data_IF_927113289174
#
_entry.id   IF_927113289174
#
_cell.length_a   1.000
_cell.length_b   1.000
_cell.length_c   1.000
_cell.angle_alpha   90.00
_cell.angle_beta   90.00
_cell.angle_gamma   90.00
#
_symmetry.space_group_name_H-M   'P 1'
#
loop_
_entity.id
_entity.type
_entity.pdbx_description
1 polymer ?
#
# COMPACT_ATOMS: atom_id res chain seq x y z
N UNK A 1 14.61 -5.16 1.45
CA UNK A 1 13.36 -4.92 2.98
C UNK A 1 13.62 -6.02 3.78
N UNK A 2 13.05 -7.01 3.61
CA UNK A 2 13.23 -8.29 4.79
C UNK A 2 14.69 -7.86 5.38
N UNK A 3 15.71 -8.15 4.62
CA UNK A 3 17.26 -8.61 5.78
C UNK A 3 17.12 -7.03 6.39
N UNK A 4 17.08 -5.72 5.77
CA UNK A 4 17.11 -4.65 6.65
C UNK A 4 16.39 -4.41 7.63
N UNK A 5 14.89 -5.29 8.07
CA UNK A 5 13.97 -4.95 9.06
C UNK A 5 14.15 -6.12 10.13
N UNK A 6 14.97 -7.11 9.59
CA UNK A 6 15.33 -8.46 10.39
C UNK A 6 16.93 -8.38 10.99
N UNK A 7 17.59 -7.49 10.58
CA UNK A 7 19.11 -7.30 11.13
C UNK A 7 18.90 -7.01 13.02
N UNK A 8 18.18 -6.15 13.37
CA UNK A 8 17.89 -5.41 14.69
C UNK A 8 16.60 -6.26 15.43
N UNK A 9 15.43 -7.16 14.33
CA UNK A 9 14.38 -6.77 14.66
C UNK A 9 13.92 -8.07 14.66
N UNK A 10 12.68 -8.21 14.90
CA UNK A 10 11.76 -9.80 14.74
C UNK A 10 12.01 -10.28 13.38
N UNK A 11 11.78 -11.52 13.50
CA UNK A 11 11.60 -12.38 11.76
C UNK A 11 10.54 -11.39 10.99
N UNK A 12 10.80 -11.10 9.68
CA UNK A 12 9.71 -10.43 9.04
C UNK A 12 9.27 -11.42 8.04
N UNK A 13 8.16 -12.14 7.42
CA UNK A 13 7.58 -12.30 5.98
C UNK A 13 7.03 -11.29 5.37
N UNK A 14 6.66 -11.57 4.03
CA UNK A 14 6.38 -10.74 3.36
C UNK A 14 5.32 -11.53 2.65
N UNK A 15 3.52 -11.19 2.28
CA UNK A 15 3.00 -12.28 1.57
C UNK A 15 2.94 -11.21 0.56
N UNK A 16 2.89 -11.50 -0.94
CA UNK A 16 2.72 -10.91 -2.10
C UNK A 16 1.22 -10.78 -2.38
N UNK A 17 0.50 -9.55 -2.38
CA UNK A 17 -0.56 -9.34 -2.98
C UNK A 17 -1.00 -8.60 -3.96
N UNK A 18 -0.34 -7.96 -4.75
CA UNK A 18 -0.66 -7.55 -5.30
C UNK A 18 -0.77 -8.01 -7.05
N UNK A 19 -1.73 -7.06 -7.54
CA UNK A 19 -2.38 -7.12 -8.90
C UNK A 19 -2.36 -6.00 -9.73
N UNK A 20 -1.78 -6.09 -11.13
CA UNK A 20 -1.75 -5.67 -12.10
C UNK A 20 -3.13 -4.96 -12.77
N UNK A 21 -2.86 -3.67 -12.97
CA UNK A 21 -4.22 -3.28 -13.32
C UNK A 21 -5.47 -3.08 -13.05
N UNK A 22 -5.11 -3.35 -11.11
CA UNK A 22 -6.74 -3.29 -10.50
C UNK A 22 -6.81 -1.50 -10.38
N UNK A 23 -8.50 -1.60 -10.22
CA UNK A 23 -8.84 -0.35 -9.47
C UNK A 23 -9.37 -0.65 -7.79
N UNK A 24 -9.60 0.71 -6.90
CA UNK A 24 -9.20 0.47 -5.34
C UNK A 24 -10.63 -0.17 -5.45
N UNK A 25 -11.60 -0.39 -6.23
CA UNK A 25 -13.13 -0.93 -5.93
C UNK A 25 -12.87 -2.66 -6.45
N UNK A 26 -12.08 -2.96 -7.21
CA UNK A 26 -11.68 -4.25 -7.51
C UNK A 26 -11.24 -4.91 -6.48
N UNK A 27 -10.80 -4.65 -5.33
CA UNK A 27 -10.02 -4.64 -3.99
C UNK A 27 -11.26 -4.67 -3.06
N UNK A 28 -12.12 -3.56 -3.07
CA UNK A 28 -12.99 -3.21 -2.08
C UNK A 28 -14.11 -4.57 -1.98
N UNK A 29 -14.33 -5.23 -3.31
CA UNK A 29 -15.49 -6.83 -3.04
C UNK A 29 -15.22 -7.38 -3.87
N UNK A 30 -15.27 -8.57 -3.79
CA UNK A 30 -15.19 -9.66 -5.28
C UNK A 30 -14.32 -10.41 -5.05
N UNK A 31 -13.40 -10.58 -6.01
CA UNK A 31 -12.09 -11.75 -5.99
C UNK A 31 -10.64 -10.98 -5.42
N UNK A 32 -10.74 -9.79 -5.17
CA UNK A 32 -9.41 -9.64 -4.97
C UNK A 32 -9.68 -9.12 -3.49
N UNK A 33 -10.32 -8.64 -3.21
CA UNK A 33 -10.97 -8.96 -1.39
C UNK A 33 -11.02 -10.19 -0.56
N UNK A 34 -11.47 -11.30 -1.39
CA UNK A 34 -11.33 -12.49 -0.96
C UNK A 34 -9.90 -13.17 -0.90
N UNK A 35 -9.33 -12.56 -1.65
CA UNK A 35 -7.69 -12.78 -1.72
C UNK A 35 -6.93 -11.87 -0.23
N UNK A 36 -6.92 -10.90 0.01
CA UNK A 36 -7.03 -10.45 0.91
C UNK A 36 -7.29 -11.00 1.86
N UNK A 37 -9.01 -11.24 2.83
CA UNK A 37 -9.01 -12.21 3.38
C UNK A 37 -8.47 -13.61 3.56
N UNK A 38 -8.24 -13.84 2.65
CA UNK A 38 -7.36 -15.19 3.08
C UNK A 38 -5.97 -14.94 3.06
N UNK A 39 -5.64 -14.45 2.80
CA UNK A 39 -3.91 -13.89 2.99
C UNK A 39 -4.12 -13.83 4.71
N UNK A 40 -4.82 -13.07 5.10
CA UNK A 40 -4.97 -12.48 6.77
C UNK A 40 -4.98 -14.08 6.95
N UNK A 41 -6.55 -14.66 6.46
CA UNK A 41 -6.66 -15.96 7.74
C UNK A 41 -5.55 -17.02 7.59
N UNK A 42 -4.63 -17.18 6.53
CA UNK A 42 -3.36 -18.09 6.55
C UNK A 42 -2.42 -17.37 7.14
N UNK A 43 -2.48 -16.49 7.09
CA UNK A 43 -1.41 -15.94 8.20
C UNK A 43 -1.58 -16.56 9.71
N UNK A 44 -2.67 -16.05 9.90
CA UNK A 44 -3.13 -16.13 11.47
C UNK A 44 -3.18 -18.13 12.02
N UNK A 45 -3.73 -18.73 10.67
CA UNK A 45 -3.38 -20.06 11.21
C UNK A 45 -2.56 -20.75 11.15
N UNK A 46 -1.02 -20.10 10.89
CA UNK A 46 0.47 -20.61 11.31
C UNK A 46 1.12 -19.66 12.24
N UNK A 47 0.34 -18.78 12.85
CA UNK A 47 0.31 -18.24 14.05
C UNK A 47 0.91 -16.90 13.52
N UNK A 48 0.81 -16.49 12.70
CA UNK A 48 1.79 -15.27 12.10
C UNK A 48 0.25 -14.45 11.96
N UNK A 49 0.31 -12.68 12.96
CA UNK A 49 -0.44 -11.76 13.17
C UNK A 49 0.11 -10.61 11.22
N UNK A 50 -0.89 -9.96 10.58
CA UNK A 50 -0.22 -9.36 9.80
C UNK A 50 -0.12 -8.01 9.97
N UNK A 51 0.93 -7.33 10.44
CA UNK A 51 1.37 -6.37 11.30
C UNK A 51 1.43 -5.16 10.31
N UNK A 52 1.74 -4.83 9.18
CA UNK A 52 1.23 -4.07 7.99
C UNK A 52 0.69 -4.31 6.96
N UNK A 53 -0.61 -3.38 5.76
CA UNK A 53 -0.87 -3.87 4.77
C UNK A 53 0.15 -2.15 3.76
N UNK A 54 0.96 -2.71 3.07
CA UNK A 54 1.48 -1.17 2.48
C UNK A 54 0.39 -1.33 0.94
N UNK A 55 0.07 -0.71 0.88
CA UNK A 55 -0.81 0.22 -1.15
C UNK A 55 -0.48 0.83 -1.26
N UNK A 56 0.41 0.14 -2.17
CA UNK A 56 0.75 1.08 -3.20
C UNK A 56 -0.16 0.18 -5.07
N UNK A 57 -1.05 1.51 -5.00
CA UNK A 57 -1.68 1.29 -6.35
C UNK A 57 -2.94 2.54 -6.57
N UNK A 58 -3.33 2.88 -7.69
CA UNK A 58 -4.00 4.06 -8.02
C UNK A 58 -3.86 4.82 -9.66
N UNK A 59 -3.09 3.96 -10.45
CA UNK A 59 -2.11 4.11 -11.63
C UNK A 59 -4.26 4.24 -12.43
N UNK A 60 -4.55 2.99 -12.27
CA UNK A 60 -5.41 2.81 -12.77
C UNK A 60 -7.07 3.19 -12.36
N UNK A 61 -7.11 4.00 -11.20
CA UNK A 61 -7.93 5.21 -10.76
C UNK A 61 -7.83 6.12 -11.48
N UNK A 62 -6.25 6.67 -11.55
CA UNK A 62 -6.52 7.52 -12.11
C UNK A 62 -6.31 7.75 -13.36
N UNK A 63 -6.08 6.85 -14.52
CA UNK A 63 -6.76 6.75 -16.07
C UNK A 63 -7.93 6.61 -16.49
N UNK A 64 -8.67 5.94 -15.58
CA UNK A 64 -10.32 6.14 -15.36
C UNK A 64 -10.99 7.23 -14.84
N UNK A 65 -10.26 8.19 -14.45
CA UNK A 65 -10.49 9.73 -13.97
C UNK A 65 -11.49 9.58 -12.47
N UNK A 66 -11.12 8.27 -12.11
CA UNK A 66 -12.17 8.34 -10.40
C UNK A 66 -12.04 8.90 -9.45
N UNK A 67 -13.32 9.51 -9.36
CA UNK A 67 -13.41 10.93 -8.57
C UNK A 67 -12.38 10.58 -7.21
N UNK A 68 -12.08 12.24 -6.35
CA UNK A 68 -11.41 11.70 -5.03
C UNK A 68 -12.18 11.04 -3.86
N UNK A 69 -13.57 11.51 -3.97
CA UNK A 69 -14.32 10.98 -2.76
C UNK A 69 -14.98 9.56 -2.87
N UNK A 70 -14.88 9.73 -4.38
CA UNK A 70 -15.08 7.67 -4.59
C UNK A 70 -14.18 6.85 -4.39
N UNK A 71 -12.53 7.31 -4.61
CA UNK A 71 -11.53 6.40 -4.26
C UNK A 71 -11.01 6.41 -2.77
N UNK A 72 -11.48 7.37 -2.23
CA UNK A 72 -11.19 7.42 -0.79
C UNK A 72 -12.11 6.99 -0.09
N UNK A 73 -13.18 6.94 -0.40
CA UNK A 73 -14.76 5.94 0.45
C UNK A 73 -14.30 4.52 0.14
N UNK A 74 -13.75 4.11 -1.33
CA UNK A 74 -13.46 2.46 -1.38
C UNK A 74 -11.97 2.32 -0.59
N UNK A 75 -11.11 3.32 -0.41
CA UNK A 75 -9.73 2.70 0.48
C UNK A 75 -9.54 2.26 2.06
N UNK A 76 -10.71 3.68 2.52
CA UNK A 76 -11.39 3.47 3.96
C UNK A 76 -12.29 1.92 4.23
N UNK A 77 -12.93 1.85 3.32
CA UNK A 77 -13.58 0.48 3.40
C UNK A 77 -12.62 -0.79 3.38
N UNK A 78 -12.35 -0.51 2.60
CA UNK A 78 -10.82 -2.13 2.71
C UNK A 78 -9.78 -1.84 3.78
N UNK A 79 -9.89 -0.74 4.27
CA UNK A 79 -8.78 -0.54 5.57
C UNK A 79 -9.93 -1.07 6.43
N UNK A 80 -11.14 -0.92 7.09
CA UNK A 80 -11.72 -1.45 7.99
C UNK A 80 -12.50 -2.57 8.05
N UNK A 81 -12.26 -2.93 6.70
CA UNK A 81 -12.99 -4.71 6.35
C UNK A 81 -11.60 -5.67 6.55
N UNK A 82 -10.17 -5.16 6.47
CA UNK A 82 -9.07 -5.90 6.49
C UNK A 82 -8.35 -5.92 8.27
N UNK A 83 -9.07 -4.72 9.07
CA UNK A 83 -8.98 -5.16 10.56
C UNK A 83 -9.94 -5.46 11.04
N UNK A 84 -11.29 -5.61 10.83
CA UNK A 84 -12.39 -6.40 11.09
C UNK A 84 -12.10 -8.18 10.82
N UNK A 85 -10.99 -8.47 10.07
CA UNK A 85 -10.31 -9.69 9.96
C UNK A 85 -9.48 -10.19 10.90
N UNK A 86 -8.56 -9.10 11.43
CA UNK A 86 -7.83 -9.22 12.01
C UNK A 86 -8.25 -9.55 13.59
N UNK A 87 -7.30 -10.57 14.37
CA UNK A 87 -7.52 -11.13 15.99
C UNK A 87 -7.09 -9.70 16.50
N UNK A 88 -6.34 -8.68 16.20
CA UNK A 88 -5.86 -7.45 16.77
C UNK A 88 -6.85 -6.01 16.16
N UNK A 89 -7.85 -5.75 16.83
CA UNK A 89 -8.18 -4.26 16.64
C UNK A 89 -7.75 -3.09 15.65
N UNK A 90 -5.97 -3.15 16.26
CA UNK A 90 -5.40 -1.91 15.93
C UNK A 90 -4.41 -2.41 14.56
N UNK A 91 -4.78 -3.48 14.24
CA UNK A 91 -3.81 -4.07 13.53
C UNK A 91 -5.15 -4.79 12.18
N UNK A 92 -3.93 -4.70 10.76
CA UNK A 92 -2.82 -4.09 10.46
C UNK A 92 -2.89 -2.52 10.51
N UNK A 93 -1.61 -2.22 10.54
CA UNK A 93 -1.38 -0.83 10.20
C UNK A 93 -1.25 -0.62 8.54
N UNK A 94 -1.83 0.73 7.95
CA UNK A 94 -1.86 0.65 7.11
C UNK A 94 -0.36 1.65 6.74
N UNK A 95 0.41 1.43 5.95
CA UNK A 95 1.42 2.20 5.12
C UNK A 95 0.31 2.64 3.38
N UNK A 96 0.16 4.28 3.33
CA UNK A 96 -0.44 4.56 1.92
C UNK A 96 0.11 5.08 1.30
N UNK A 97 0.62 4.81 0.44
CA UNK A 97 1.58 5.81 -0.51
C UNK A 97 0.65 6.51 -1.85
N UNK A 98 1.37 7.73 -2.11
CA UNK A 98 0.90 8.32 -3.27
C UNK A 98 1.53 8.01 -4.32
N UNK A 99 0.80 7.66 -5.42
CA UNK A 99 0.57 7.04 -6.39
C UNK A 99 -0.52 6.97 -7.93
N UNK A 100 0.30 7.51 -8.68
CA UNK A 100 -1.24 7.85 -9.88
C UNK A 100 -0.83 7.62 -11.31
N UNK A 101 0.99 7.76 -11.34
CA UNK A 101 1.45 7.35 -12.56
C UNK A 101 1.62 6.73 -13.30
N UNK A 102 1.16 6.25 -14.29
CA UNK A 102 1.81 5.13 -15.42
C UNK A 102 1.65 5.33 -16.63
N UNK A 103 2.86 5.43 -17.52
CA UNK A 103 3.13 6.08 -18.74
C UNK A 103 3.52 7.14 -19.07
N UNK A 104 4.74 7.57 -20.26
CA UNK A 104 5.16 8.75 -20.65
C UNK A 104 4.50 9.64 -20.52
N UNK A 105 2.99 9.72 -21.28
CA UNK A 105 2.10 11.36 -21.69
C UNK A 105 1.27 10.88 -20.06
N UNK A 106 1.58 10.11 -19.12
CA UNK A 106 0.51 10.48 -17.88
C UNK A 106 1.08 11.78 -17.15
N UNK A 107 0.76 12.53 -16.68
CA UNK A 107 1.11 13.79 -15.77
C UNK A 107 0.85 13.07 -14.38
N UNK A 108 -0.09 12.04 -14.47
CA UNK A 108 -0.71 11.67 -12.62
C UNK A 108 -1.54 12.05 -12.49
N UNK A 109 -2.76 12.07 -11.22
CA UNK A 109 -3.29 12.85 -11.11
C UNK A 109 -3.52 12.96 -9.50
N UNK A 110 -3.76 14.63 -9.17
CA UNK A 110 -3.39 15.06 -7.87
C UNK A 110 -4.59 14.92 -7.48
N UNK A 111 -5.43 14.25 -7.49
CA UNK A 111 -7.06 13.97 -6.94
C UNK A 111 -6.77 12.72 -6.34
N UNK A 112 -6.26 11.67 -7.20
CA UNK A 112 -5.92 10.51 -6.24
C UNK A 112 -4.93 10.42 -5.60
N UNK A 113 -3.94 11.04 -5.37
CA UNK A 113 -2.95 11.39 -4.31
C UNK A 113 -3.49 11.91 -3.36
N UNK A 114 -4.31 12.92 -3.43
CA UNK A 114 -5.13 13.80 -2.45
C UNK A 114 -5.96 12.83 -1.76
N UNK A 115 -6.78 11.77 -2.50
CA UNK A 115 -7.57 10.90 -1.74
C UNK A 115 -6.60 9.96 -1.21
N UNK A 116 -5.53 9.43 -1.60
CA UNK A 116 -4.46 8.64 -0.93
C UNK A 116 -4.32 9.02 0.68
N UNK A 117 -3.97 10.45 0.51
CA UNK A 117 -3.95 11.53 1.82
C UNK A 117 -4.70 11.45 2.74
N UNK A 118 -6.29 11.68 2.55
CA UNK A 118 -7.02 12.00 2.73
C UNK A 118 -7.82 10.81 3.95
N UNK A 119 -6.82 9.57 3.51
CA UNK A 119 -7.01 8.18 4.66
C UNK A 119 -6.44 7.92 5.56
N UNK A 120 -5.22 9.08 5.84
CA UNK A 120 -4.19 8.95 6.36
C UNK A 120 -5.05 9.67 8.03
N UNK A 121 -4.75 8.50 9.05
CA UNK A 121 -4.58 8.83 10.34
C UNK A 121 -3.70 8.23 11.50
N UNK A 122 -3.03 8.92 11.87
CA UNK A 122 -1.84 7.93 12.58
C UNK A 122 -2.44 7.44 13.81
N UNK A 123 -3.26 8.57 14.26
CA UNK A 123 -4.23 7.96 15.90
C UNK A 123 -4.90 6.73 15.45
N UNK A 124 -4.75 6.17 14.47
CA UNK A 124 -5.39 4.48 13.71
C UNK A 124 -4.74 4.15 13.08
N UNK A 125 -3.09 4.27 13.27
CA UNK A 125 -2.18 3.38 12.70
C UNK A 125 -2.30 3.00 11.15
N UNK A 126 -2.77 4.63 10.44
CA UNK A 126 -2.97 4.38 9.07
C UNK A 126 -2.22 5.70 8.63
N UNK A 127 -0.47 5.63 7.89
CA UNK A 127 0.65 6.12 8.04
C UNK A 127 0.29 6.76 6.04
N UNK A 128 0.95 8.11 5.83
CA UNK A 128 1.49 8.52 4.56
C UNK A 128 2.51 7.69 4.30
N UNK A 129 2.68 6.95 3.23
CA UNK A 129 4.12 6.38 2.53
C UNK A 129 4.54 7.45 1.66
N UNK A 130 6.06 7.33 0.85
CA UNK A 130 6.67 8.46 -0.19
C UNK A 130 5.27 8.60 -0.92
N UNK A 131 5.36 9.69 -1.50
CA UNK A 131 5.37 9.81 -2.96
C UNK A 131 5.80 9.62 -3.70
N UNK A 132 5.19 8.33 -4.59
CA UNK A 132 6.09 7.47 -5.84
C UNK A 132 6.03 8.08 -7.12
N UNK A 133 4.90 9.19 -7.45
CA UNK A 133 4.90 9.80 -9.00
C UNK A 133 6.04 11.06 -8.63
N UNK A 134 7.30 11.11 -7.72
CA UNK A 134 8.24 11.46 -7.86
C UNK A 134 9.38 10.60 -8.06
N UNK A 135 9.14 9.42 -8.55
CA UNK A 135 10.22 8.70 -9.01
C UNK A 135 9.74 8.59 -9.99
N UNK A 136 9.88 9.09 -11.11
CA UNK A 136 9.93 9.53 -12.78
C UNK A 136 11.56 9.28 -13.53
N UNK A 137 11.46 8.79 -15.10
CA UNK A 137 12.60 9.06 -15.84
C UNK A 137 13.48 7.94 -15.64
N UNK A 138 14.99 7.92 -14.49
CA UNK A 138 15.48 7.03 -13.88
C UNK A 138 15.15 6.32 -12.89
N UNK A 139 14.23 6.43 -12.49
CA UNK A 139 13.60 5.00 -11.49
C UNK A 139 12.39 4.26 -12.57
N UNK A 140 12.39 4.58 -13.37
CA UNK A 140 11.65 3.81 -14.36
C UNK A 140 11.89 2.94 -15.49
N UNK A 141 11.78 1.57 -15.81
CA UNK A 141 11.88 1.26 -16.99
C UNK A 141 10.76 1.56 -18.09
N UNK A 142 9.87 1.48 -18.43
CA UNK A 142 9.09 1.89 -19.53
C UNK A 142 7.92 3.19 -18.81
N UNK A 143 8.35 3.88 -18.15
CA UNK A 143 7.45 5.19 -17.60
C UNK A 143 6.37 5.12 -17.03
N UNK A 144 6.59 3.53 -16.28
CA UNK A 144 5.37 2.89 -15.28
C UNK A 144 5.89 2.40 -14.43
N UNK A 145 6.57 1.48 -14.77
CA UNK A 145 7.16 0.41 -13.79
C UNK A 145 8.35 0.88 -13.26
N UNK A 146 8.72 0.29 -11.62
CA UNK A 146 10.19 0.77 -10.66
C UNK A 146 11.05 0.16 -11.54
N UNK A 147 12.28 0.34 -11.60
CA UNK A 147 13.05 -0.53 -11.91
C UNK A 147 14.05 -0.68 -10.46
N UNK A 148 15.15 -1.19 -10.62
CA UNK A 148 16.33 -1.23 -9.23
C UNK A 148 16.14 -0.07 -8.77
N UNK A 149 16.57 0.91 -8.81
CA UNK A 149 16.94 2.32 -8.32
C UNK A 149 15.40 2.90 -7.74
N UNK A 150 14.33 2.71 -8.84
CA UNK A 150 13.02 3.03 -8.24
C UNK A 150 12.76 2.36 -7.00
N UNK A 151 12.72 0.99 -6.84
CA UNK A 151 11.86 -0.20 -5.79
C UNK A 151 12.97 0.27 -4.54
N UNK A 152 14.72 0.63 -5.20
CA UNK A 152 15.13 0.85 -3.42
C UNK A 152 14.84 2.12 -3.23
N UNK A 153 14.54 2.88 -4.03
CA UNK A 153 13.91 4.31 -3.69
C UNK A 153 13.02 4.02 -2.34
N UNK A 154 11.86 3.28 -3.12
CA UNK A 154 10.82 3.02 -2.06
C UNK A 154 10.68 2.19 -0.57
N UNK A 155 11.78 1.52 -0.97
CA UNK A 155 12.17 0.51 0.19
C UNK A 155 13.20 1.44 1.24
N UNK A 156 13.62 2.08 0.81
CA UNK A 156 14.94 3.13 2.03
C UNK A 156 13.70 3.75 2.65
N UNK A 157 12.64 4.18 2.21
CA UNK A 157 11.70 5.61 2.97
C UNK A 157 10.62 4.26 3.42
N UNK A 158 10.41 3.36 2.96
CA UNK A 158 9.32 2.58 3.46
C UNK A 158 10.19 1.49 4.85
N UNK A 159 11.14 1.65 5.24
CA UNK A 159 12.16 0.90 6.29
C UNK A 159 12.06 2.18 7.26
N UNK A 160 12.54 3.20 6.99
CA UNK A 160 12.60 4.30 7.55
C UNK A 160 11.23 5.01 8.58
N UNK A 161 10.00 4.52 7.64
CA UNK A 161 8.93 4.42 8.55
C UNK A 161 8.51 3.73 9.61
N UNK A 162 8.81 2.63 8.71
CA UNK A 162 8.37 1.59 9.20
C UNK A 162 9.25 1.56 10.91
N UNK A 163 10.77 2.03 11.36
CA UNK A 163 11.35 1.89 12.00
C UNK A 163 11.03 3.59 12.71
N UNK A 164 10.75 3.99 12.18
CA UNK A 164 10.25 5.49 13.40
C UNK A 164 8.65 5.98 13.53
N UNK A 165 8.15 4.86 13.14
CA UNK A 165 6.59 4.81 13.75
C UNK A 165 6.05 2.86 14.88
N UNK A 166 7.64 2.50 14.87
CA UNK A 166 7.85 1.24 15.35
C UNK A 166 6.64 0.24 15.49
N UNK A 167 6.06 -0.15 13.97
CA UNK A 167 5.33 -0.48 13.51
C UNK A 167 5.31 -1.99 13.36
N UNK A 168 6.88 -2.19 13.82
CA UNK A 168 6.93 -4.05 14.32
C UNK A 168 7.00 -4.67 15.15
N UNK A 169 6.70 -3.46 16.61
CA UNK A 169 7.19 -3.73 18.09
C UNK A 169 5.34 -4.27 18.49
#
# INVERSE_FOLDING_TARGET
>A
MIQRLAEDGPPVAIIPGAVGASSVFDWRSGGLWNRVANQIAQAEKVGLAVSIIMWLQGETDAADSTLRQSYRGALAELIDRSRAKSPRPDRPAWIVFQTSICGAKWLGSPEIRAAQADVVDEAKGIYLGMNTDLLVGRFRYDDCHFNAAGRSAIVDATVRLIEEKRLLE
#
